data_IF_794237247339
#
_entry.id   IF_794237247339
#
_cell.length_a   1.000
_cell.length_b   1.000
_cell.length_c   1.000
_cell.angle_alpha   90.00
_cell.angle_beta   90.00
_cell.angle_gamma   90.00
#
_symmetry.space_group_name_H-M   'P 1'
#
loop_
_entity.id
_entity.type
_entity.pdbx_description
1 polymer ?
#
# COMPACT_ATOMS: atom_id res chain seq x y z
N UNK A 1 21.62 10.43 13.95
CA UNK A 1 20.41 10.54 14.08
C UNK A 1 19.08 9.66 13.50
N UNK A 2 18.97 7.92 14.14
CA UNK A 2 17.77 7.32 13.19
C UNK A 2 16.64 7.41 13.51
N UNK A 3 15.38 7.03 12.50
CA UNK A 3 14.60 7.46 13.34
C UNK A 3 13.42 5.71 12.95
N UNK A 4 13.04 5.49 14.37
CA UNK A 4 12.41 4.35 14.32
C UNK A 4 11.17 3.98 14.55
N UNK A 5 9.84 3.20 14.13
CA UNK A 5 8.65 2.22 14.57
C UNK A 5 8.66 2.15 16.00
N UNK A 6 7.34 3.15 16.80
CA UNK A 6 7.20 2.77 18.16
C UNK A 6 6.01 2.06 18.36
N UNK A 7 5.19 2.46 17.75
CA UNK A 7 4.05 1.43 17.41
C UNK A 7 3.37 1.42 15.79
N UNK A 8 2.86 0.13 15.29
CA UNK A 8 2.17 -0.04 14.16
C UNK A 8 0.82 -0.65 14.72
N UNK A 9 -0.46 -0.48 13.37
CA UNK A 9 -1.84 -0.77 13.61
C UNK A 9 -2.13 -0.89 12.27
N UNK A 10 -3.22 -2.10 11.90
CA UNK A 10 -3.61 -2.05 10.82
C UNK A 10 -5.58 -1.93 11.36
N UNK A 11 -5.97 -1.94 10.05
CA UNK A 11 -7.66 -2.33 10.31
C UNK A 11 -7.87 -2.99 8.68
N UNK A 12 -8.29 -4.09 8.80
CA UNK A 12 -8.60 -5.22 8.00
C UNK A 12 -10.30 -5.25 8.09
N UNK A 13 -10.97 -4.69 6.71
CA UNK A 13 -12.67 -4.82 6.91
C UNK A 13 -12.76 -6.29 6.89
N UNK A 14 -13.99 -6.05 7.08
CA UNK A 14 -14.79 -7.92 7.99
C UNK A 14 -15.54 -8.05 6.59
N UNK A 15 -16.03 -7.26 5.77
CA UNK A 15 -16.91 -7.55 4.26
C UNK A 15 -15.51 -8.36 3.45
N UNK A 16 -16.17 -9.99 3.33
CA UNK A 16 -15.38 -11.14 2.70
C UNK A 16 -16.01 -11.06 1.60
N UNK A 17 -15.50 -10.70 0.62
CA UNK A 17 -15.71 -10.85 -0.60
C UNK A 17 -14.46 -11.96 -1.91
N UNK A 18 -15.39 -12.63 -2.05
CA UNK A 18 -14.81 -13.93 -2.68
C UNK A 18 -14.74 -13.93 -3.74
N UNK A 19 -14.11 -14.63 -4.72
CA UNK A 19 -14.00 -14.39 -6.42
C UNK A 19 -15.46 -15.36 -7.21
N UNK A 20 -15.80 -15.75 -6.34
CA UNK A 20 -17.40 -16.27 -6.56
C UNK A 20 -18.55 -15.23 -6.73
N UNK A 21 -18.23 -14.27 -5.71
CA UNK A 21 -18.89 -12.81 -6.17
C UNK A 21 -18.97 -11.99 -7.23
N UNK A 22 -17.66 -12.12 -7.70
CA UNK A 22 -17.75 -11.87 -9.70
C UNK A 22 -18.25 -12.85 -10.43
N UNK A 23 -18.85 -13.49 -10.50
CA UNK A 23 -19.17 -14.19 -11.51
C UNK A 23 -20.54 -14.52 -12.02
N UNK A 24 -21.57 -13.30 -11.03
CA UNK A 24 -22.46 -12.86 -11.89
C UNK A 24 -22.49 -11.50 -12.62
N UNK A 25 -20.88 -10.97 -12.64
CA UNK A 25 -20.85 -9.61 -13.28
C UNK A 25 -20.25 -10.05 -15.11
N UNK A 26 -20.57 -8.52 -15.57
CA UNK A 26 -20.91 -9.27 -17.08
C UNK A 26 -19.77 -8.18 -17.26
N UNK A 27 -18.32 -8.48 -17.57
CA UNK A 27 -17.06 -7.96 -18.01
C UNK A 27 -16.80 -7.49 -19.77
N UNK A 28 -16.35 -6.30 -19.46
CA UNK A 28 -16.35 -5.87 -21.07
C UNK A 28 -14.72 -5.91 -21.31
N UNK A 29 -14.28 -5.24 -22.35
CA UNK A 29 -12.66 -5.42 -22.84
C UNK A 29 -12.98 -3.38 -23.21
N UNK A 30 -11.25 -3.33 -23.19
CA UNK A 30 -11.40 -2.10 -23.41
C UNK A 30 -11.78 -1.28 -24.80
N UNK A 31 -12.64 -2.15 -25.72
CA UNK A 31 -13.14 -1.55 -26.68
C UNK A 31 -14.86 -1.15 -26.83
N UNK A 32 -15.12 -1.71 -25.74
CA UNK A 32 -16.52 -2.20 -25.20
C UNK A 32 -17.03 -3.09 -25.39
N UNK A 33 -16.88 -4.54 -25.93
CA UNK A 33 -16.96 -5.73 -26.25
C UNK A 33 -17.11 -6.40 -24.97
N UNK A 34 -18.21 -7.62 -24.61
CA UNK A 34 -18.35 -8.39 -23.66
C UNK A 34 -17.57 -9.28 -23.92
N UNK A 35 -16.67 -9.67 -22.92
CA UNK A 35 -16.09 -10.95 -23.03
C UNK A 35 -16.29 -11.98 -22.82
N UNK A 36 -16.14 -13.03 -23.76
CA UNK A 36 -17.06 -14.26 -24.48
C UNK A 36 -16.43 -15.30 -23.44
N UNK A 37 -15.54 -15.25 -22.58
CA UNK A 37 -15.23 -16.67 -21.52
C UNK A 37 -15.99 -16.13 -20.56
N UNK A 38 -16.73 -17.80 -19.61
CA UNK A 38 -17.49 -17.09 -18.71
C UNK A 38 -16.46 -16.71 -17.03
N UNK A 39 -17.52 -16.11 -16.37
CA UNK A 39 -16.87 -15.69 -15.49
C UNK A 39 -16.20 -16.52 -14.62
N UNK A 40 -16.41 -17.33 -14.36
CA UNK A 40 -15.39 -18.67 -13.55
C UNK A 40 -13.91 -18.90 -14.50
N UNK A 41 -14.01 -19.03 -15.11
CA UNK A 41 -12.85 -19.06 -15.93
C UNK A 41 -11.90 -17.46 -15.81
N UNK A 42 -12.47 -16.80 -16.31
CA UNK A 42 -11.58 -15.64 -15.90
C UNK A 42 -11.60 -15.35 -14.05
N UNK A 43 -12.05 -15.22 -13.46
CA UNK A 43 -11.74 -15.87 -12.03
C UNK A 43 -10.69 -16.91 -11.80
N UNK A 44 -10.78 -18.07 -12.32
CA UNK A 44 -9.81 -18.92 -12.46
C UNK A 44 -8.45 -18.81 -12.39
N UNK A 45 -8.51 -18.30 -14.09
CA UNK A 45 -6.96 -17.73 -14.93
C UNK A 45 -6.26 -15.79 -13.88
N UNK A 46 -7.43 -15.42 -12.93
CA UNK A 46 -6.93 -14.34 -12.01
C UNK A 46 -6.43 -14.68 -10.98
N UNK A 47 -6.76 -16.03 -10.13
CA UNK A 47 -6.25 -16.17 -9.30
C UNK A 47 -5.55 -16.86 -9.62
N UNK A 48 -4.81 -17.31 -11.00
CA UNK A 48 -3.44 -18.11 -10.95
C UNK A 48 -2.50 -16.96 -11.41
N UNK A 49 -3.01 -15.94 -11.66
CA UNK A 49 -2.09 -14.89 -12.10
C UNK A 49 -1.79 -14.40 -10.90
N UNK A 50 -2.52 -13.85 -9.87
CA UNK A 50 -2.22 -12.91 -9.05
C UNK A 50 -2.28 -13.30 -7.55
N UNK A 51 -2.77 -14.59 -7.64
CA UNK A 51 -2.62 -15.05 -6.14
C UNK A 51 -3.81 -14.99 -5.41
N UNK A 52 -4.80 -14.24 -5.36
CA UNK A 52 -6.18 -13.52 -5.14
C UNK A 52 -7.31 -14.62 -4.92
N UNK A 53 -7.40 -15.35 -3.76
CA UNK A 53 -8.49 -15.95 -3.77
C UNK A 53 -10.01 -15.19 -2.79
N UNK A 54 -9.61 -13.71 -1.93
CA UNK A 54 -10.69 -13.57 -1.41
C UNK A 54 -9.49 -12.18 -0.98
N UNK A 55 -10.51 -10.71 -1.16
CA UNK A 55 -10.27 -9.55 -0.67
C UNK A 55 -11.33 -8.89 -0.04
N UNK A 56 -10.69 -7.94 1.33
CA UNK A 56 -11.83 -7.10 1.88
C UNK A 56 -11.97 -5.98 1.46
N UNK A 57 -13.63 -5.58 2.12
CA UNK A 57 -14.48 -4.49 1.60
C UNK A 57 -14.87 -3.86 2.85
N UNK A 58 -14.67 -2.58 2.73
CA UNK A 58 -15.43 -1.54 4.10
C UNK A 58 -16.84 -1.66 3.92
N UNK A 59 -17.45 -2.31 5.05
CA UNK A 59 -18.99 -1.88 5.01
C UNK A 59 -19.61 -0.39 4.76
N UNK A 60 -20.86 -0.47 4.04
CA UNK A 60 -21.48 0.60 3.49
C UNK A 60 -21.26 2.01 4.16
N UNK A 61 -21.45 2.30 5.73
CA UNK A 61 -21.13 3.24 6.48
C UNK A 61 -19.78 3.45 6.61
N UNK A 62 -19.02 3.00 6.12
CA UNK A 62 -17.45 3.56 6.23
C UNK A 62 -16.61 4.12 5.09
N UNK A 63 -16.03 5.36 5.59
CA UNK A 63 -15.01 5.32 4.52
C UNK A 63 -13.51 5.74 4.50
N UNK A 64 -13.03 5.79 3.52
CA UNK A 64 -11.00 5.65 4.16
C UNK A 64 -10.66 6.19 5.28
N UNK A 65 -11.14 8.00 5.25
CA UNK A 65 -10.72 8.47 7.00
C UNK A 65 -11.32 7.43 8.04
N UNK A 66 -12.46 6.58 7.90
CA UNK A 66 -13.02 5.40 9.22
C UNK A 66 -11.87 4.78 9.13
N UNK A 67 -11.04 3.92 8.53
CA UNK A 67 -10.42 2.67 8.35
C UNK A 67 -9.08 3.12 8.64
N UNK A 68 -8.87 4.54 8.45
CA UNK A 68 -7.54 5.45 8.51
C UNK A 68 -7.50 5.97 10.05
N UNK A 69 -8.69 6.09 10.91
CA UNK A 69 -8.80 6.52 12.17
C UNK A 69 -8.58 5.18 12.92
N UNK A 70 -9.13 4.02 12.81
CA UNK A 70 -9.24 2.62 13.16
C UNK A 70 -7.43 2.44 13.16
N UNK A 71 -6.50 2.26 12.41
CA UNK A 71 -5.57 1.47 12.32
C UNK A 71 -4.59 2.63 13.06
N UNK A 72 -4.34 4.06 13.07
CA UNK A 72 -4.17 5.14 13.78
C UNK A 72 -4.27 5.00 15.09
N UNK A 73 -5.38 4.50 15.83
CA UNK A 73 -5.71 4.27 17.00
C UNK A 73 -4.93 3.06 17.14
N UNK A 74 -4.92 1.83 16.95
CA UNK A 74 -4.21 0.82 17.31
C UNK A 74 -3.07 1.45 17.20
N UNK A 75 -1.86 2.12 16.52
CA UNK A 75 -0.84 2.42 16.29
C UNK A 75 -0.43 2.94 17.46
N UNK A 76 -1.40 3.65 17.95
CA UNK A 76 -1.04 4.77 19.01
C UNK A 76 -1.30 3.77 20.59
N UNK A 77 -2.29 2.16 20.27
CA UNK A 77 -2.05 1.88 21.70
C UNK A 77 -1.39 0.81 21.53
N UNK A 78 -0.71 0.71 20.16
CA UNK A 78 0.31 -0.30 20.67
C UNK A 78 1.91 0.53 20.45
N UNK A 79 1.73 1.41 20.67
CA UNK A 79 3.03 2.26 20.92
C UNK A 79 2.83 2.83 22.43
N UNK A 80 1.88 2.76 22.68
CA UNK A 80 1.65 3.20 24.38
C UNK A 80 1.94 4.52 24.90
N UNK A 81 1.18 5.76 23.68
CA UNK A 81 1.66 6.95 24.05
C UNK A 81 0.54 7.56 24.16
N UNK A 82 0.70 9.24 24.57
CA UNK A 82 -0.56 10.24 24.23
C UNK A 82 -0.85 10.28 22.60
N UNK A 83 -1.62 10.36 22.29
CA UNK A 83 -2.12 11.12 21.18
C UNK A 83 -1.66 12.80 20.77
N UNK A 84 -1.62 13.24 21.77
CA UNK A 84 -1.34 15.01 21.72
C UNK A 84 0.18 15.19 21.52
N UNK A 85 0.80 13.69 21.77
CA UNK A 85 2.39 14.06 21.52
C UNK A 85 2.91 13.92 20.26
N UNK A 86 1.84 13.37 19.56
CA UNK A 86 1.97 13.90 17.85
C UNK A 86 1.84 14.55 17.30
N UNK A 87 3.15 15.54 15.91
CA UNK A 87 3.68 16.42 15.71
C UNK A 87 3.21 16.43 14.41
N UNK A 88 3.14 15.54 13.42
CA UNK A 88 2.24 15.20 12.14
C UNK A 88 1.38 14.07 11.90
N UNK A 89 0.57 14.32 11.55
CA UNK A 89 -0.39 12.99 10.86
C UNK A 89 -0.28 13.45 9.12
N UNK A 90 0.44 12.01 8.87
CA UNK A 90 0.87 11.93 7.57
C UNK A 90 -0.13 11.12 6.42
N UNK A 91 -1.20 11.32 5.97
CA UNK A 91 -2.39 10.15 5.58
C UNK A 91 -2.07 9.96 3.92
N UNK A 92 -1.45 9.19 3.65
CA UNK A 92 -1.40 8.51 2.24
C UNK A 92 -2.57 7.63 1.72
N UNK A 93 -3.62 8.43 0.71
CA UNK A 93 -4.71 7.72 -0.12
C UNK A 93 -4.20 8.42 -1.75
N UNK A 94 -5.73 7.99 -2.75
CA UNK A 94 -5.62 8.15 -4.14
C UNK A 94 -6.87 8.83 -4.25
N UNK A 95 -7.31 8.74 -3.65
CA UNK A 95 -8.99 8.83 -3.95
C UNK A 95 -10.29 9.67 -2.77
N UNK A 96 -9.54 9.65 -1.74
CA UNK A 96 -9.76 10.71 -0.23
C UNK A 96 -11.22 10.07 0.35
N UNK A 97 -12.12 10.36 0.83
CA UNK A 97 -13.37 9.60 0.95
C UNK A 97 -14.47 9.54 -0.12
N UNK A 98 -14.75 8.19 -0.30
CA UNK A 98 -15.92 7.69 -1.10
C UNK A 98 -17.01 7.25 -0.06
N UNK A 99 -18.22 8.09 -0.71
CA UNK A 99 -19.40 7.01 0.13
C UNK A 99 -19.83 5.74 -0.66
N UNK A 100 -20.30 5.06 0.36
CA UNK A 100 -21.06 3.92 -0.56
C UNK A 100 -21.89 4.76 -1.88
N UNK A 101 -22.18 3.70 -2.92
CA UNK A 101 -23.38 4.45 -3.89
C UNK A 101 -22.82 5.47 -4.82
N UNK A 102 -21.63 6.38 -4.24
CA UNK A 102 -21.54 7.07 -4.87
C UNK A 102 -19.64 6.80 -5.44
N UNK A 103 -19.56 7.50 -6.55
CA UNK A 103 -17.69 8.06 -6.87
C UNK A 103 -16.91 8.93 -6.50
N UNK A 104 -18.19 9.95 -6.25
CA UNK A 104 -17.61 11.38 -5.27
C UNK A 104 -16.63 11.28 -4.96
N UNK A 105 -15.05 11.47 -4.86
CA UNK A 105 -14.35 12.18 -3.97
C UNK A 105 -14.21 13.07 -2.80
N UNK A 106 -14.48 13.26 -1.50
CA UNK A 106 -14.54 14.21 -0.79
C UNK A 106 -13.21 14.27 -0.11
N UNK A 107 -12.48 15.60 -0.12
CA UNK A 107 -10.86 15.73 0.31
C UNK A 107 -10.95 16.39 1.09
N UNK A 108 -12.06 17.66 1.49
CA UNK A 108 -12.09 18.49 2.08
C UNK A 108 -12.72 18.49 3.06
N UNK A 109 -12.27 18.83 4.16
CA UNK A 109 -11.03 18.61 4.80
C UNK A 109 -10.37 17.90 4.44
N UNK A 110 -9.05 17.74 4.51
CA UNK A 110 -8.02 16.43 4.27
C UNK A 110 -8.44 15.19 5.29
N UNK A 111 -8.34 13.69 4.55
CA UNK A 111 -8.39 13.21 5.76
C UNK A 111 -7.73 12.79 6.91
N UNK A 112 -6.75 13.44 6.55
CA UNK A 112 -5.39 13.26 8.36
C UNK A 112 -6.38 14.48 9.27
N UNK A 113 -6.57 15.77 8.66
CA UNK A 113 -7.95 16.30 9.67
C UNK A 113 -8.84 15.75 10.02
N UNK A 114 -9.65 14.71 9.42
CA UNK A 114 -10.50 13.79 10.30
C UNK A 114 -9.94 13.04 11.06
N UNK A 115 -9.10 12.27 10.52
CA UNK A 115 -8.70 11.46 11.50
C UNK A 115 -7.52 12.23 13.11
N UNK A 116 -7.36 13.39 12.62
CA UNK A 116 -6.81 14.07 13.69
C UNK A 116 -8.01 14.34 14.46
N UNK A 117 -9.21 15.07 14.48
CA UNK A 117 -10.70 15.40 14.57
C UNK A 117 -11.33 14.04 15.36
N UNK A 118 -11.22 12.66 15.08
CA UNK A 118 -11.48 11.14 15.35
C UNK A 118 -10.91 10.96 16.74
N UNK A 119 -9.34 11.12 16.38
CA UNK A 119 -8.41 11.15 17.53
C UNK A 119 -8.57 11.91 18.80
N UNK A 120 -9.01 12.70 18.69
CA UNK A 120 -9.34 14.15 19.46
C UNK A 120 -8.41 15.07 19.85
N UNK A 121 -7.32 14.86 18.98
CA UNK A 121 -5.91 15.38 19.40
C UNK A 121 -6.18 17.35 19.86
N UNK A 122 -6.14 17.83 20.71
CA UNK A 122 -6.31 19.16 20.75
C UNK A 122 -4.92 19.54 20.24
N UNK A 123 -3.74 19.54 20.09
CA UNK A 123 -2.83 20.09 20.01
C UNK A 123 -3.01 20.42 18.57
N UNK A 124 -2.77 22.02 18.81
CA UNK A 124 -3.07 22.86 17.39
C UNK A 124 -1.88 22.72 16.33
N UNK A 125 -0.50 22.72 17.28
CA UNK A 125 0.65 22.42 16.70
C UNK A 125 1.22 20.96 16.07
N UNK A 126 0.05 19.89 16.03
CA UNK A 126 -0.28 18.61 15.66
C UNK A 126 -0.36 18.90 13.81
N UNK A 127 0.48 18.73 12.93
CA UNK A 127 -0.09 19.06 11.55
C UNK A 127 -0.97 17.54 10.66
N UNK A 128 -1.43 18.06 10.21
CA UNK A 128 -2.38 17.01 9.59
C UNK A 128 -2.66 17.47 8.09
N UNK A 129 -1.60 16.70 6.73
CA UNK A 129 -2.54 17.00 5.45
C UNK A 129 -2.10 14.94 5.25
N UNK A 130 -2.43 15.40 3.71
CA UNK A 130 -2.62 14.24 2.62
C UNK A 130 -1.25 13.99 1.90
N UNK A 131 -0.92 13.23 1.60
CA UNK A 131 -0.25 12.72 0.09
C UNK A 131 -0.47 11.55 -0.67
N UNK A 132 -0.85 12.89 -1.58
CA UNK A 132 -1.55 11.47 -3.03
C UNK A 132 -0.39 11.08 -3.59
N UNK A 133 0.27 9.84 -3.90
CA UNK A 133 1.52 9.50 -4.62
C UNK A 133 1.25 8.16 -4.81
N UNK A 134 -0.17 7.31 -5.15
CA UNK A 134 -0.10 5.75 -5.79
C UNK A 134 -0.03 5.17 -4.44
N UNK A 135 -0.02 3.87 -5.05
CA UNK A 135 0.49 2.50 -3.98
C UNK A 135 1.93 3.13 -3.16
N UNK A 136 2.78 3.41 -3.43
CA UNK A 136 3.80 4.51 -2.59
C UNK A 136 3.89 5.65 -1.57
N UNK A 137 2.45 5.67 -1.73
CA UNK A 137 1.94 6.75 -0.74
C UNK A 137 2.42 6.87 0.93
N UNK A 138 2.32 5.50 1.20
CA UNK A 138 2.61 5.09 3.16
C UNK A 138 3.91 5.11 3.02
N UNK A 139 4.81 4.95 1.85
CA UNK A 139 6.35 4.39 1.84
C UNK A 139 7.05 5.99 2.08
N UNK A 140 6.57 6.95 0.88
CA UNK A 140 6.90 8.44 0.88
C UNK A 140 6.48 8.93 1.96
N UNK A 141 5.50 8.81 3.19
CA UNK A 141 5.02 9.27 4.24
C UNK A 141 5.73 8.98 5.66
N UNK A 142 6.40 7.53 5.28
CA UNK A 142 7.18 6.90 6.00
C UNK A 142 8.87 7.89 6.01
N UNK A 143 8.76 8.23 4.41
CA UNK A 143 10.39 9.12 4.31
C UNK A 143 10.18 10.57 4.18
N UNK A 144 9.06 10.83 4.33
CA UNK A 144 9.10 12.45 4.78
C UNK A 144 8.57 12.47 6.53
N UNK A 145 8.03 11.98 7.22
CA UNK A 145 8.38 11.72 8.33
C UNK A 145 9.68 11.44 9.01
N UNK A 146 10.66 10.61 8.46
CA UNK A 146 11.97 10.34 8.77
C UNK A 146 12.82 11.67 8.30
N UNK A 147 12.10 12.15 7.19
CA UNK A 147 13.13 13.78 6.89
C UNK A 147 12.75 14.67 8.11
N UNK A 148 11.89 14.93 8.45
CA UNK A 148 11.16 15.96 9.27
C UNK A 148 11.77 15.78 10.46
N UNK A 149 11.55 14.65 11.32
CA UNK A 149 12.49 14.11 12.65
C UNK A 149 14.12 14.27 12.31
N UNK A 150 14.47 14.02 11.10
CA UNK A 150 16.24 14.25 11.19
C UNK A 150 16.29 15.95 11.00
N UNK A 151 15.37 16.58 10.39
CA UNK A 151 15.86 18.42 10.31
C UNK A 151 15.09 18.80 11.64
N UNK A 152 14.82 18.08 12.70
CA UNK A 152 14.29 18.52 14.10
C UNK A 152 12.75 19.20 13.86
N UNK A 153 12.49 19.14 12.93
CA UNK A 153 11.20 20.00 12.68
C UNK A 153 9.62 19.11 13.73
N UNK A 154 9.93 17.35 13.57
CA UNK A 154 9.21 17.10 14.43
C UNK A 154 9.76 16.09 15.28
N UNK A 155 9.16 15.47 16.62
CA UNK A 155 9.34 14.50 17.24
C UNK A 155 9.20 12.93 17.34
N UNK A 156 7.83 13.09 16.37
CA UNK A 156 6.47 12.15 16.46
C UNK A 156 6.11 12.54 15.38
N UNK A 157 5.85 11.33 14.13
CA UNK A 157 5.29 11.54 13.13
C UNK A 157 3.97 10.23 13.44
N UNK A 158 2.80 10.17 13.33
CA UNK A 158 1.96 9.33 12.58
C UNK A 158 1.46 9.13 10.81
N UNK A 159 1.90 8.15 9.99
CA UNK A 159 1.63 8.01 9.07
C UNK A 159 1.24 7.09 8.81
N UNK A 160 -0.15 7.39 8.58
CA UNK A 160 -1.42 6.34 7.43
C UNK A 160 -1.11 5.90 6.25
N UNK A 161 -1.67 5.01 5.79
CA UNK A 161 -1.95 4.70 4.69
C UNK A 161 -3.49 3.62 4.38
N UNK A 162 -4.50 4.31 4.16
CA UNK A 162 -5.70 3.14 3.97
C UNK A 162 -6.67 4.00 2.60
N UNK A 163 -7.61 3.20 2.70
CA UNK A 163 -7.86 3.20 0.81
C UNK A 163 -9.72 2.10 1.09
N UNK A 164 -10.20 2.50 0.24
CA UNK A 164 -11.88 2.06 -0.22
C UNK A 164 -11.86 2.13 -1.43
N UNK A 165 -11.01 1.14 -2.16
CA UNK A 165 -10.74 0.99 -3.32
C UNK A 165 -11.93 0.55 -4.16
N UNK A 166 -12.83 -0.29 -3.30
CA UNK A 166 -14.17 -0.77 -3.48
C UNK A 166 -15.02 0.40 -4.03
N UNK A 167 -14.78 1.08 -4.27
CA UNK A 167 -15.80 2.47 -4.40
C UNK A 167 -15.69 3.07 -5.82
N UNK A 168 -14.34 3.09 -6.08
CA UNK A 168 -13.89 3.52 -7.23
C UNK A 168 -13.75 2.65 -8.62
N UNK A 169 -14.05 1.33 -8.33
CA UNK A 169 -13.76 0.04 -9.40
C UNK A 169 -15.05 0.41 -10.02
N UNK A 170 -14.55 0.23 -11.49
CA UNK A 170 -15.77 -0.29 -12.48
C UNK A 170 -16.35 -2.20 -12.54
N UNK A 171 -17.25 -1.90 -12.43
CA UNK A 171 -17.90 -3.04 -12.09
C UNK A 171 -17.82 -4.65 -13.45
N UNK A 172 -17.62 -3.28 -14.95
CA UNK A 172 -17.23 -4.30 -15.59
C UNK A 172 -16.15 -4.05 -16.04
N UNK A 173 -15.44 -4.14 -15.31
CA UNK A 173 -13.72 -4.45 -15.69
C UNK A 173 -13.44 -5.93 -14.86
N UNK A 174 -12.81 -6.75 -15.10
CA UNK A 174 -12.35 -7.83 -15.04
C UNK A 174 -11.25 -7.33 -13.39
N UNK A 175 -10.27 -6.51 -13.47
CA UNK A 175 -9.13 -5.79 -13.42
C UNK A 175 -9.82 -5.68 -11.38
N UNK A 176 -11.11 -5.16 -11.73
CA UNK A 176 -11.82 -4.37 -10.34
C UNK A 176 -11.83 -5.69 -9.12
N UNK A 177 -11.47 -6.51 -9.89
CA UNK A 177 -11.44 -8.31 -9.06
C UNK A 177 -9.72 -8.08 -7.79
N UNK A 178 -8.42 -7.62 -7.99
CA UNK A 178 -7.54 -7.60 -7.92
C UNK A 178 -8.14 -6.57 -6.41
N UNK A 179 -8.92 -5.37 -6.41
CA UNK A 179 -8.55 -4.32 -5.59
C UNK A 179 -9.83 -4.55 -4.24
N UNK A 180 -8.68 -4.13 -3.00
CA UNK A 180 -9.41 -4.29 -1.84
C UNK A 180 -9.22 -3.00 -1.16
N UNK A 181 -10.19 -3.08 0.20
CA UNK A 181 -10.32 -1.95 1.05
C UNK A 181 -9.52 -2.35 2.40
N UNK A 182 -8.48 -1.26 2.88
CA UNK A 182 -7.96 -1.42 4.41
C UNK A 182 -7.05 0.15 4.59
N UNK A 183 -6.51 0.16 5.83
CA UNK A 183 -5.89 0.79 6.34
C UNK A 183 -4.44 0.11 7.43
N UNK A 184 -3.69 0.81 7.06
CA UNK A 184 -2.25 0.39 8.05
C UNK A 184 -1.88 1.77 8.40
N UNK A 185 -0.97 1.87 9.65
CA UNK A 185 -0.99 2.66 10.45
C UNK A 185 0.68 2.75 10.87
N UNK A 186 1.50 3.99 11.31
CA UNK A 186 2.76 3.60 11.76
C UNK A 186 3.15 4.94 12.35
N UNK A 187 3.76 4.87 13.82
CA UNK A 187 4.12 6.46 14.65
C UNK A 187 5.63 6.28 14.57
N UNK A 188 6.37 6.86 14.23
CA UNK A 188 7.90 7.26 13.95
C UNK A 188 8.39 8.15 15.12
N UNK A 189 9.52 7.58 15.86
CA UNK A 189 10.03 8.67 16.89
C UNK A 189 11.52 8.87 16.70
N UNK A 190 12.33 9.44 17.18
CA UNK A 190 13.57 9.91 17.00
C UNK A 190 14.25 8.79 17.61
N UNK A 191 15.23 8.49 17.19
CA UNK A 191 15.86 7.09 17.71
C UNK A 191 17.33 7.74 18.22
N UNK A 192 17.89 7.41 19.11
CA UNK A 192 19.48 7.31 20.28
C UNK A 192 19.93 6.28 20.00
N UNK A 193 19.61 4.79 19.35
CA UNK A 193 20.30 4.08 18.91
C UNK A 193 20.54 3.87 17.38
N UNK A 194 21.36 2.91 16.64
CA UNK A 194 21.31 2.83 15.29
C UNK A 194 20.47 2.28 14.66
N UNK A 195 19.38 1.55 15.50
CA UNK A 195 17.91 1.52 14.75
C UNK A 195 17.06 1.90 13.93
N UNK A 196 16.55 1.63 12.56
CA UNK A 196 15.43 2.62 12.12
C UNK A 196 15.71 2.87 10.48
N UNK A 197 15.03 3.65 10.16
CA UNK A 197 15.45 4.00 8.73
C UNK A 197 16.72 4.39 8.43
N UNK A 198 17.84 2.81 7.61
CA UNK A 198 19.17 3.45 7.45
C UNK A 198 19.21 4.23 5.92
N UNK A 199 18.42 3.90 4.70
CA UNK A 199 18.45 4.20 3.15
C UNK A 199 17.40 4.41 2.62
N UNK A 200 16.94 5.28 2.47
CA UNK A 200 15.50 5.14 1.33
C UNK A 200 16.46 5.83 -0.06
N UNK A 201 14.86 5.47 -1.11
CA UNK A 201 14.97 5.55 -2.61
C UNK A 201 13.62 6.12 -2.78
N UNK A 202 13.43 7.34 -3.27
CA UNK A 202 12.30 7.98 -4.34
C UNK A 202 12.52 8.41 -5.53
N UNK A 203 11.75 7.85 -6.56
CA UNK A 203 11.59 8.04 -7.80
C UNK A 203 10.55 7.88 -8.36
N UNK A 204 10.45 8.62 -9.62
CA UNK A 204 9.21 9.03 -10.40
C UNK A 204 9.02 9.13 -11.99
N UNK A 205 8.91 7.82 -12.52
CA UNK A 205 8.85 7.51 -14.28
C UNK A 205 7.58 8.34 -14.76
N UNK A 206 7.46 9.38 -14.38
CA UNK A 206 6.44 10.23 -15.02
C UNK A 206 6.03 10.62 -16.35
N UNK A 207 7.52 10.46 -17.09
CA UNK A 207 7.51 11.02 -18.36
C UNK A 207 5.95 10.54 -19.31
N UNK A 208 6.64 9.52 -19.44
CA UNK A 208 5.74 8.22 -21.02
C UNK A 208 5.14 7.55 -19.84
N UNK A 209 5.14 6.97 -18.75
CA UNK A 209 4.62 6.10 -18.16
C UNK A 209 3.23 6.08 -16.97
N UNK A 210 3.50 7.96 -17.15
CA UNK A 210 2.07 8.16 -15.96
C UNK A 210 1.25 7.94 -16.00
N UNK A 211 0.43 7.54 -17.19
CA UNK A 211 -1.18 6.61 -17.25
C UNK A 211 -1.11 5.36 -17.38
N UNK A 212 -0.02 4.42 -17.22
CA UNK A 212 -0.29 3.64 -17.12
C UNK A 212 -1.34 2.45 -15.76
N UNK A 213 -1.56 3.55 -14.40
CA UNK A 213 -2.95 3.79 -14.18
C UNK A 213 -3.26 4.73 -14.06
N UNK A 214 -4.47 4.72 -14.09
CA UNK A 214 -5.52 6.43 -14.63
C UNK A 214 -6.66 6.06 -13.86
N UNK A 215 -7.64 6.98 -14.12
CA UNK A 215 -8.57 7.35 -13.86
C UNK A 215 -9.82 7.66 -14.99
N UNK A 216 -10.08 6.41 -15.56
CA UNK A 216 -11.15 6.52 -17.14
C UNK A 216 -12.37 6.00 -17.08
N UNK A 217 -13.03 5.92 -18.17
CA UNK A 217 -14.30 5.74 -18.69
C UNK A 217 -14.43 4.00 -17.79
N UNK A 218 -16.15 3.87 -18.04
CA UNK A 218 -16.02 2.43 -17.49
C UNK A 218 -15.99 2.17 -19.16
N UNK A 219 -15.66 0.09 -19.18
CA UNK A 219 -15.97 -0.11 -20.07
C UNK A 219 -17.06 -0.58 -20.91
N UNK A 220 -18.42 -0.24 -19.97
CA UNK A 220 -19.69 -0.55 -20.30
C UNK A 220 -20.27 1.05 -20.45
N UNK A 221 -19.98 1.79 -21.82
CA UNK A 221 -20.20 2.80 -22.07
C UNK A 221 -21.77 3.33 -22.05
N UNK A 222 -22.63 2.91 -22.00
CA UNK A 222 -24.00 2.66 -22.21
C UNK A 222 -24.85 3.00 -20.43
N UNK A 223 -23.57 2.01 -20.13
CA UNK A 223 -24.25 2.52 -18.51
C UNK A 223 -24.37 3.97 -17.60
N UNK A 224 -22.64 3.60 -17.71
CA UNK A 224 -22.31 4.93 -16.96
C UNK A 224 -21.31 5.72 -17.85
N UNK A 225 -21.97 6.62 -18.79
CA UNK A 225 -20.74 7.04 -20.10
C UNK A 225 -20.20 8.66 -19.17
N UNK A 226 -20.68 9.04 -18.53
CA UNK A 226 -19.53 9.80 -17.41
C UNK A 226 -18.56 9.96 -16.39
N UNK A 227 -19.24 9.00 -16.09
CA UNK A 227 -18.20 8.02 -14.47
C UNK A 227 -16.75 7.83 -15.39
N UNK A 228 -15.78 8.04 -14.29
CA UNK A 228 -14.41 7.29 -14.51
C UNK A 228 -14.17 6.35 -13.27
N UNK A 229 -13.44 5.70 -13.41
CA UNK A 229 -12.88 4.43 -12.62
C UNK A 229 -11.65 4.04 -12.43
N UNK A 230 -10.91 3.79 -11.42
CA UNK A 230 -9.44 3.17 -11.54
C UNK A 230 -9.40 2.33 -12.53
N UNK A 231 -8.25 2.91 -13.43
CA UNK A 231 -7.83 1.45 -14.85
C UNK A 231 -6.49 1.15 -14.58
N UNK A 232 -5.88 0.48 -15.44
CA UNK A 232 -4.67 0.02 -15.60
C UNK A 232 -4.54 -0.79 -16.75
N UNK A 233 -3.21 -0.27 -17.51
CA UNK A 233 -2.64 -1.07 -18.54
C UNK A 233 -2.09 -2.22 -17.87
N UNK A 234 -2.18 -3.28 -17.09
CA UNK A 234 -1.73 -4.35 -16.62
C UNK A 234 -0.23 -5.02 -16.70
N UNK A 235 -0.16 -5.07 -18.49
CA UNK A 235 0.60 -5.88 -19.21
C UNK A 235 1.86 -4.58 -19.13
N UNK A 236 1.88 -3.62 -19.28
CA UNK A 236 2.63 -1.99 -19.34
C UNK A 236 3.49 -1.98 -17.18
N UNK A 237 2.40 -2.20 -16.69
CA UNK A 237 3.05 -2.05 -15.12
C UNK A 237 3.98 -3.46 -15.07
N UNK A 238 3.25 -4.46 -15.07
CA UNK A 238 4.03 -5.68 -15.58
C UNK A 238 5.79 -5.47 -16.15
N UNK A 239 5.78 -5.47 -16.74
CA UNK A 239 6.97 -4.94 -17.99
C UNK A 239 7.74 -4.21 -17.14
N UNK A 240 7.10 -2.73 -16.66
CA UNK A 240 7.27 -1.57 -16.10
C UNK A 240 8.52 -1.97 -14.40
N UNK A 241 7.79 -2.64 -13.48
CA UNK A 241 7.86 -3.23 -12.36
C UNK A 241 8.80 -4.30 -12.49
N UNK A 242 9.11 -5.26 -13.09
CA UNK A 242 10.25 -6.04 -13.60
C UNK A 242 11.44 -5.54 -13.49
N UNK A 243 11.45 -4.49 -14.41
CA UNK A 243 12.69 -3.24 -15.45
C UNK A 243 13.10 -2.37 -14.01
N UNK A 244 12.32 -1.96 -13.79
CA UNK A 244 12.64 -0.74 -12.68
C UNK A 244 12.72 -0.87 -11.32
N UNK A 245 12.12 -1.95 -10.88
CA UNK A 245 11.64 -1.87 -8.97
C UNK A 245 12.97 -2.84 -8.82
N UNK A 246 13.55 -3.87 -9.28
CA UNK A 246 14.76 -4.18 -8.62
C UNK A 246 15.95 -3.75 -8.66
N UNK A 247 15.98 -2.28 -9.76
CA UNK A 247 17.39 -1.42 -9.82
C UNK A 247 16.79 -0.86 -8.35
N UNK A 248 15.65 -0.14 -8.48
CA UNK A 248 15.69 0.61 -7.15
C UNK A 248 16.07 0.17 -6.30
N UNK A 249 15.60 -1.01 -5.41
CA UNK A 249 15.89 -1.96 -4.34
C UNK A 249 17.24 -2.19 -4.40
N UNK A 250 18.04 -2.64 -5.18
CA UNK A 250 19.63 -2.26 -5.58
C UNK A 250 20.06 -1.02 -4.90
N UNK A 251 19.73 -0.47 -5.86
CA UNK A 251 20.38 1.08 -5.56
C UNK A 251 20.06 1.22 -4.21
N UNK A 252 19.16 1.25 -3.45
CA UNK A 252 18.64 1.20 -2.19
C UNK A 252 19.51 0.53 -0.91
N UNK A 253 20.15 -0.86 -1.25
CA UNK A 253 20.91 -1.56 -0.62
C UNK A 253 22.33 -1.21 -0.96
N UNK A 254 22.86 -0.49 -1.97
CA UNK A 254 23.99 -0.43 -2.22
C UNK A 254 24.22 1.17 -1.68
N UNK A 255 23.70 1.74 -1.60
CA UNK A 255 23.28 3.47 -0.56
C UNK A 255 23.69 3.36 0.49
N UNK A 256 23.13 1.88 1.73
CA UNK A 256 23.13 1.68 2.53
C UNK A 256 24.48 1.16 2.96
N UNK A 257 24.49 1.17 4.60
CA UNK A 257 25.84 0.00 5.39
C UNK A 257 25.75 -1.44 5.13
N UNK A 258 24.38 -2.22 4.68
CA UNK A 258 24.50 -3.32 4.35
C UNK A 258 24.65 -4.16 3.09
N UNK A 259 24.66 -5.24 3.40
CA UNK A 259 24.43 -5.99 1.93
C UNK A 259 23.99 -6.95 1.42
N UNK A 260 23.33 -7.60 0.64
CA UNK A 260 22.42 -8.58 0.28
C UNK A 260 22.17 -9.55 0.99
N UNK A 261 23.27 -10.19 1.38
CA UNK A 261 23.51 -11.02 2.66
C UNK A 261 22.45 -10.59 4.26
N UNK A 262 22.63 -9.33 4.58
CA UNK A 262 22.38 -9.09 5.59
C UNK A 262 20.56 -8.98 5.73
N UNK A 263 19.84 -8.93 4.16
CA UNK A 263 18.65 -8.53 4.07
C UNK A 263 17.63 -10.08 5.00
N UNK A 264 16.87 -9.61 6.16
CA UNK A 264 16.23 -10.57 6.27
C UNK A 264 15.01 -11.00 5.80
N UNK A 265 14.46 -9.79 5.72
CA UNK A 265 12.51 -10.05 4.78
C UNK A 265 12.61 -8.73 3.95
N UNK A 266 11.99 -8.99 2.70
CA UNK A 266 11.32 -7.84 2.13
C UNK A 266 10.19 -7.95 1.72
N UNK A 267 9.69 -6.95 2.35
CA UNK A 267 8.65 -6.33 2.54
C UNK A 267 7.50 -5.09 1.02
N UNK A 268 7.17 -6.06 0.61
CA UNK A 268 7.07 -5.38 -1.13
C UNK A 268 5.16 -4.91 -0.75
N UNK A 269 5.10 -4.27 -1.88
CA UNK A 269 3.53 -3.54 -1.84
C UNK A 269 2.96 -5.21 -2.42
N UNK A 270 1.74 -5.61 -2.01
CA UNK A 270 1.39 -6.72 -2.57
C UNK A 270 -0.19 -6.17 -3.64
N UNK A 271 0.45 -6.39 -4.83
CA UNK A 271 -0.57 -6.28 -6.43
C UNK A 271 -0.65 -7.51 -6.93
N UNK A 272 0.02 -8.37 -6.69
CA UNK A 272 0.21 -9.54 -7.65
C UNK A 272 1.63 -10.13 -7.57
N UNK A 273 0.91 -11.82 -6.73
CA UNK A 273 1.99 -12.82 -6.45
C UNK A 273 3.30 -12.93 -7.72
N UNK A 274 2.90 -13.69 -8.47
CA UNK A 274 3.63 -13.64 -9.88
C UNK A 274 4.54 -12.48 -10.45
N UNK A 275 4.19 -11.16 -9.97
CA UNK A 275 4.43 -9.79 -10.22
C UNK A 275 5.90 -9.84 -9.23
N UNK A 276 5.08 -9.63 -7.72
CA UNK A 276 5.94 -9.87 -6.79
C UNK A 276 7.67 -10.84 -6.87
N UNK A 277 6.94 -11.89 -7.17
CA UNK A 277 8.08 -13.33 -7.04
C UNK A 277 8.71 -12.67 -8.23
N UNK A 278 8.40 -12.06 -9.29
CA UNK A 278 9.51 -12.04 -10.24
C UNK A 278 10.45 -10.56 -10.12
N UNK A 279 9.72 -9.80 -9.51
CA UNK A 279 10.72 -8.72 -9.09
C UNK A 279 11.70 -9.23 -7.81
N UNK A 280 11.47 -9.83 -7.06
CA UNK A 280 12.60 -10.46 -6.04
C UNK A 280 13.27 -11.08 -7.00
N UNK A 281 12.89 -12.39 -7.74
CA UNK A 281 13.96 -13.14 -8.41
C UNK A 281 15.02 -12.28 -9.09
N UNK A 282 14.31 -11.12 -9.70
CA UNK A 282 15.08 -9.99 -10.36
C UNK A 282 16.54 -9.29 -9.57
N UNK A 283 15.77 -8.84 -8.91
CA UNK A 283 16.68 -7.99 -7.56
C UNK A 283 17.64 -9.03 -6.90
N UNK A 284 17.74 -10.40 -6.60
CA UNK A 284 18.33 -10.74 -6.72
C UNK A 284 19.63 -11.36 -7.70
N UNK A 285 18.77 -11.62 -8.53
CA UNK A 285 19.72 -11.88 -10.04
C UNK A 285 20.94 -11.09 -10.18
N UNK A 286 20.78 -9.56 -9.47
CA UNK A 286 21.25 -8.52 -9.61
C UNK A 286 22.99 -8.66 -9.02
N UNK A 287 23.06 -9.42 -8.10
CA UNK A 287 23.94 -9.71 -6.91
C UNK A 287 24.22 -11.57 -7.50
N UNK A 288 24.07 -11.91 -8.54
CA UNK A 288 24.68 -13.23 -8.97
C UNK A 288 23.80 -14.55 -7.94
N UNK A 289 22.62 -14.38 -6.83
CA UNK A 289 22.13 -15.00 -5.90
C UNK A 289 20.91 -15.55 -6.26
N UNK A 290 20.54 -16.72 -5.45
CA UNK A 290 19.33 -17.49 -5.24
C UNK A 290 18.24 -16.71 -4.41
N UNK A 291 17.35 -16.70 -4.63
CA UNK A 291 16.27 -16.02 -3.27
C UNK A 291 16.06 -17.00 -2.45
N UNK A 292 16.19 -16.67 -1.14
CA UNK A 292 16.33 -17.61 0.12
C UNK A 292 14.84 -17.87 0.46
N UNK A 293 14.54 -18.90 1.14
CA UNK A 293 13.19 -19.15 1.31
C UNK A 293 12.58 -18.18 2.45
N UNK A 294 11.59 -18.22 2.01
CA UNK A 294 10.93 -17.60 3.12
C UNK A 294 11.45 -15.60 3.38
N UNK A 295 12.16 -15.49 2.08
CA UNK A 295 12.35 -14.09 2.42
C UNK A 295 10.97 -13.10 2.15
N UNK A 296 10.11 -13.51 1.30
CA UNK A 296 9.30 -12.14 0.97
C UNK A 296 7.82 -12.60 1.25
N UNK A 297 7.67 -12.76 2.68
CA UNK A 297 5.98 -12.70 3.05
C UNK A 297 4.97 -12.09 2.54
N UNK A 298 3.55 -13.05 2.27
CA UNK A 298 2.65 -12.33 1.34
C UNK A 298 1.19 -13.11 2.19
N UNK A 299 -0.26 -11.56 1.73
CA UNK A 299 -1.13 -11.95 2.83
C UNK A 299 -1.79 -11.76 1.30
N UNK A 300 -1.81 -11.48 -0.06
CA UNK A 300 -2.43 -11.05 -1.18
C UNK A 300 -3.86 -12.08 -1.37
N UNK A 301 -3.33 -13.19 -0.81
CA UNK A 301 -4.29 -14.66 -1.08
C UNK A 301 -5.59 -14.08 -0.07
N UNK A 302 -5.63 -13.32 0.91
CA UNK A 302 -6.94 -12.92 1.58
C UNK A 302 -7.30 -11.86 1.35
N UNK A 303 -6.20 -10.88 1.17
CA UNK A 303 -6.76 -9.53 1.47
C UNK A 303 -6.66 -8.72 0.22
N UNK A 304 -6.39 -9.42 -0.85
CA UNK A 304 -6.08 -8.67 -2.17
C UNK A 304 -5.51 -7.37 -2.09
N UNK A 305 -5.56 -6.32 -3.05
CA UNK A 305 -4.39 -4.80 -3.41
C UNK A 305 -5.22 -3.81 -2.76
N UNK A 306 -4.98 -3.33 -1.46
CA UNK A 306 -5.15 -2.15 -0.52
C UNK A 306 -4.43 -1.25 -1.05
N UNK A 307 -3.74 -1.00 -2.15
CA UNK A 307 -2.96 0.04 -2.23
C UNK A 307 -1.92 0.56 -1.37
N UNK A 308 -1.81 1.46 -0.92
CA UNK A 308 -0.99 2.16 0.40
C UNK A 308 -0.90 2.14 1.62
N UNK A 309 -2.15 0.87 1.53
CA UNK A 309 -2.33 0.06 2.76
C UNK A 309 -1.89 -0.94 2.93
N UNK A 310 -1.23 -2.31 2.03
CA UNK A 310 -0.44 -3.12 1.60
C UNK A 310 0.33 -3.56 2.60
N UNK A 311 1.56 -2.55 2.57
CA UNK A 311 2.80 -2.55 3.15
C UNK A 311 2.35 -2.13 4.70
N UNK A 312 1.71 -1.80 5.14
CA UNK A 312 2.15 -1.23 6.80
C UNK A 312 0.67 -2.60 7.31
N UNK A 313 -0.28 -2.65 6.46
CA UNK A 313 -1.00 -4.44 7.03
C UNK A 313 0.06 -5.11 7.02
N UNK A 314 0.68 -5.67 5.86
CA UNK A 314 1.56 -7.25 5.98
C UNK A 314 2.67 -6.66 7.09
N UNK A 315 3.26 -5.72 7.17
CA UNK A 315 4.27 -5.67 8.42
C UNK A 315 3.42 -5.29 9.98
N UNK A 316 2.41 -5.26 10.01
CA UNK A 316 1.95 -5.38 11.15
C UNK A 316 1.41 -7.07 11.10
N UNK A 317 0.94 -7.40 10.33
CA UNK A 317 0.60 -9.03 11.02
C UNK A 317 2.01 -9.81 10.68
N UNK A 318 3.25 -9.55 10.25
CA UNK A 318 4.53 -10.13 10.62
C UNK A 318 4.64 -9.84 11.95
N UNK A 319 4.80 -8.91 12.63
CA UNK A 319 5.02 -8.58 13.76
C UNK A 319 3.94 -9.10 14.95
N UNK A 320 2.42 -9.27 14.55
CA UNK A 320 1.77 -10.39 15.65
C UNK A 320 2.10 -11.35 15.36
N UNK A 321 2.70 -12.04 14.52
CA UNK A 321 2.62 -13.63 14.41
C UNK A 321 1.48 -14.31 13.70
N UNK A 322 0.97 -13.14 12.85
CA UNK A 322 -0.18 -13.72 12.04
C UNK A 322 -0.02 -14.30 10.53
N UNK A 323 1.55 -14.71 10.20
CA UNK A 323 1.74 -15.24 9.15
C UNK A 323 2.72 -16.18 9.42
N UNK A 324 2.23 -17.73 9.13
CA UNK A 324 2.94 -18.52 9.44
C UNK A 324 4.62 -18.29 8.67
N UNK A 325 5.21 -19.02 9.24
CA UNK A 325 6.71 -18.99 8.93
C UNK A 325 7.41 -17.46 8.49
N UNK A 326 6.74 -16.29 8.75
CA UNK A 326 7.33 -15.04 8.65
C UNK A 326 7.38 -14.19 10.38
N UNK A 327 8.53 -13.55 10.61
CA UNK A 327 9.05 -13.19 11.73
C UNK A 327 9.92 -12.33 11.96
N UNK A 328 9.99 -11.18 12.22
CA UNK A 328 11.00 -9.87 12.56
C UNK A 328 11.42 -9.89 13.78
N UNK A 329 12.76 -9.73 13.88
CA UNK A 329 13.08 -10.22 14.95
C UNK A 329 14.34 -8.69 15.13
N UNK A 330 14.93 -8.55 16.53
CA UNK A 330 15.36 -7.53 16.72
C UNK A 330 16.69 -7.62 16.45
N UNK A 331 17.23 -6.67 15.52
CA UNK A 331 18.07 -6.71 14.42
C UNK A 331 18.26 -7.20 13.26
N UNK A 332 16.97 -7.77 12.70
CA UNK A 332 16.96 -7.77 11.48
C UNK A 332 17.04 -6.73 10.47
N UNK A 333 17.45 -6.93 9.40
CA UNK A 333 17.21 -6.00 8.31
C UNK A 333 16.39 -6.04 7.19
N UNK A 334 15.81 -5.31 7.12
CA UNK A 334 14.28 -5.46 5.92
C UNK A 334 13.84 -4.27 5.08
N UNK A 335 14.03 -4.69 3.64
CA UNK A 335 14.44 -4.07 2.76
C UNK A 335 12.10 -4.01 2.55
N UNK A 336 11.85 -2.30 2.23
CA UNK A 336 10.82 -2.33 1.89
C UNK A 336 10.27 -1.94 0.33
N UNK A 337 9.38 -1.64 -0.52
CA UNK A 337 9.52 -1.62 -1.77
C UNK A 337 8.11 -1.33 -2.19
N UNK A 338 8.00 -0.43 -2.94
CA UNK A 338 6.54 -0.13 -3.29
C UNK A 338 6.76 0.86 -5.00
N UNK A 339 5.67 0.17 -5.68
CA UNK A 339 5.54 1.15 -7.05
C UNK A 339 4.12 1.10 -7.53
N UNK A 340 3.76 2.15 -8.34
CA UNK A 340 1.87 2.32 -8.20
C UNK A 340 2.28 3.51 -8.90
N UNK A 341 0.83 4.46 -8.86
CA UNK A 341 0.71 5.06 -9.63
C UNK A 341 1.61 6.84 -10.02
N UNK A 342 1.36 7.31 -11.43
CA UNK A 342 2.60 7.85 -11.74
C UNK A 342 4.01 7.57 -11.74
N UNK A 343 4.19 6.01 -11.78
CA UNK A 343 5.03 5.39 -11.81
C UNK A 343 5.98 5.44 -10.83
N UNK A 344 5.55 5.38 -9.83
CA UNK A 344 6.14 6.25 -8.49
C UNK A 344 7.30 4.46 -8.37
N UNK A 345 8.36 4.95 -7.68
CA UNK A 345 8.83 3.69 -6.97
C UNK A 345 9.24 4.11 -5.43
N UNK A 346 9.21 3.86 -4.60
CA UNK A 346 9.95 3.95 -3.23
C UNK A 346 10.23 2.89 -2.68
N UNK A 347 11.77 3.19 -2.18
CA UNK A 347 12.34 1.70 -0.75
C UNK A 347 12.98 1.84 -0.12
N UNK A 348 12.94 1.48 1.07
CA UNK A 348 13.41 2.08 2.15
C UNK A 348 14.48 0.41 2.83
N UNK A 349 15.17 0.82 3.67
CA UNK A 349 16.25 -0.03 4.77
C UNK A 349 15.93 0.16 5.96
N UNK A 350 15.75 -0.45 6.56
CA UNK A 350 15.23 -0.84 8.07
C UNK A 350 15.79 -1.36 8.30
N UNK A 351 16.84 -1.14 9.99
CA UNK A 351 16.73 -2.19 11.06
C UNK A 351 16.22 -2.11 12.41
N UNK A 352 15.62 -3.34 12.66
CA UNK A 352 14.68 -3.49 14.10
C UNK A 352 15.43 -3.58 15.13
#
# INVERSE_FOLDING_TARGET
MTNHFIGIGKYIPTEKISNLFFEEHQFFNEQGEILDQNNATISYKLKQITGIEERRYARKDQVTSDLGYMAAASAITNANIDAETIDYIIFAHNFGDVKHDTIQSDMVPSLAARVKNLLKIQNPYCVAYDVIFGCPGWVEGVIQANAFIKAGLAKRCLVIGAETLSRVVDEHDRDTMIYADGAGAAILEASTNNKGIQAHLSASYANEEKDYLFFGKSYNSEKCPNTKYIKMYGRKIYEFALSKVPLAMKKCVDDSSYNIDDISKIVIHQANEKMDEAIVKRFYSLYDQDVPKNIMPMNIHKLGNSSVATIPILLKMIMDNDLENHQINEGDVVLFASVGAGMNINTFIYQF
#
